data_IF_619134094236
#
_entry.id   IF_619134094236
#
_cell.length_a   1.000
_cell.length_b   1.000
_cell.length_c   1.000
_cell.angle_alpha   90.00
_cell.angle_beta   90.00
_cell.angle_gamma   90.00
#
_symmetry.space_group_name_H-M   'P 1'
#
loop_
_entity.id
_entity.type
_entity.pdbx_description
1 polymer ?
#
# COMPACT_ATOMS: atom_id res chain seq x y z
N UNK A 1 -4.05 -14.33 -7.05
CA UNK A 1 -3.81 -13.17 -6.52
C UNK A 1 -3.24 -12.33 -7.22
N UNK A 2 -2.45 -12.47 -8.29
CA UNK A 2 -1.55 -11.64 -8.74
C UNK A 2 0.06 -11.82 -8.67
N UNK A 3 0.63 -10.97 -9.71
CA UNK A 3 2.06 -10.67 -9.37
C UNK A 3 2.09 -9.75 -8.73
N UNK A 4 3.36 -9.73 -7.36
CA UNK A 4 3.31 -8.71 -6.43
C UNK A 4 4.53 -9.01 -5.49
N UNK A 5 5.04 -8.17 -4.47
CA UNK A 5 6.08 -8.52 -3.77
C UNK A 5 5.80 -8.69 -2.43
N UNK A 6 4.76 -9.59 -2.68
CA UNK A 6 3.95 -9.59 -0.99
C UNK A 6 4.70 -10.64 0.14
N UNK A 7 5.09 -9.92 0.86
CA UNK A 7 5.67 -10.62 2.44
C UNK A 7 4.47 -10.80 3.62
N UNK A 8 4.07 -10.12 3.93
CA UNK A 8 2.83 -10.88 4.55
C UNK A 8 1.61 -11.46 4.23
N UNK A 9 1.05 -12.39 4.65
CA UNK A 9 -0.69 -12.85 4.49
C UNK A 9 -1.02 -13.15 5.54
N UNK A 10 -2.17 -12.34 5.73
CA UNK A 10 -2.96 -13.01 7.50
C UNK A 10 -4.77 -13.06 6.83
N UNK A 11 -5.14 -14.01 7.10
CA UNK A 11 -6.79 -14.80 6.69
C UNK A 11 -7.17 -13.59 8.35
N UNK A 12 -9.03 -13.14 7.66
CA UNK A 12 -9.70 -13.48 9.01
C UNK A 12 -10.91 -14.68 9.07
N UNK A 13 -11.61 -14.41 9.97
CA UNK A 13 -12.38 -14.84 10.37
C UNK A 13 -13.61 -15.80 8.93
N UNK A 14 -13.90 -14.66 8.40
CA UNK A 14 -14.00 -15.05 7.10
C UNK A 14 -13.08 -16.09 5.48
N UNK A 15 -12.28 -15.92 6.12
CA UNK A 15 -11.41 -16.18 4.98
C UNK A 15 -10.98 -15.49 4.08
N UNK A 16 -11.39 -14.08 3.67
CA UNK A 16 -10.35 -13.17 3.22
C UNK A 16 -8.89 -12.87 3.62
N UNK A 17 -8.12 -12.74 2.74
CA UNK A 17 -6.45 -12.85 3.05
C UNK A 17 -5.96 -11.21 2.79
N UNK A 18 -5.73 -10.67 3.83
CA UNK A 18 -4.89 -9.70 4.16
C UNK A 18 -3.76 -9.61 3.18
N UNK A 19 -2.51 -8.67 2.43
CA UNK A 19 -1.37 -9.07 1.77
C UNK A 19 -0.83 -7.54 1.58
N UNK A 20 0.93 -7.62 2.39
CA UNK A 20 1.22 -6.18 2.25
C UNK A 20 2.36 -6.79 1.33
N UNK A 21 2.73 -5.70 0.75
CA UNK A 21 3.79 -5.61 -0.59
C UNK A 21 4.70 -5.01 -0.15
N UNK A 22 5.88 -5.53 -0.28
CA UNK A 22 7.42 -4.46 0.02
C UNK A 22 7.59 -4.72 -1.49
N UNK A 23 8.11 -3.54 -2.17
CA UNK A 23 8.63 -3.32 -3.30
C UNK A 23 9.16 -1.63 -3.51
N UNK A 24 10.06 -1.26 -3.29
CA UNK A 24 11.15 -0.41 -3.58
C UNK A 24 10.52 0.49 -4.73
N UNK A 25 10.79 1.58 -4.01
CA UNK A 25 10.52 2.75 -4.81
C UNK A 25 11.03 3.38 -5.60
N UNK A 26 11.35 4.23 -6.69
CA UNK A 26 12.08 4.98 -7.56
C UNK A 26 12.95 6.03 -6.39
N UNK A 27 14.23 6.43 -6.77
CA UNK A 27 14.79 7.05 -5.72
C UNK A 27 14.65 8.85 -6.25
N UNK A 28 14.64 9.50 -5.25
CA UNK A 28 14.66 11.14 -6.14
C UNK A 28 15.51 11.30 -6.54
N UNK A 29 15.36 12.67 -7.45
CA UNK A 29 16.15 12.88 -8.66
C UNK A 29 16.77 14.00 -7.74
N UNK A 30 16.09 15.00 -7.15
CA UNK A 30 16.10 16.29 -6.71
C UNK A 30 17.39 16.72 -6.01
N UNK A 31 17.94 17.62 -6.25
CA UNK A 31 19.10 18.24 -5.45
C UNK A 31 19.31 18.51 -4.06
N UNK A 32 19.88 18.26 -2.60
CA UNK A 32 20.01 18.44 -1.38
C UNK A 32 19.25 19.72 -1.07
N UNK A 33 18.03 19.25 -0.27
CA UNK A 33 16.89 20.30 -0.03
C UNK A 33 16.69 20.27 1.19
N UNK A 34 16.13 20.31 2.09
CA UNK A 34 15.54 20.89 3.23
C UNK A 34 13.96 19.77 3.39
N UNK A 35 14.28 18.30 4.24
CA UNK A 35 12.85 17.80 4.34
C UNK A 35 12.88 18.11 5.81
N UNK A 36 11.44 18.13 6.36
CA UNK A 36 10.81 18.73 7.18
C UNK A 36 11.73 19.75 8.24
N UNK A 37 12.52 20.14 7.60
CA UNK A 37 13.32 21.52 8.16
C UNK A 37 14.69 20.94 8.96
N UNK A 38 14.88 19.88 8.72
CA UNK A 38 16.49 19.20 8.80
C UNK A 38 17.26 19.39 7.52
N UNK A 39 18.39 20.85 8.20
CA UNK A 39 19.32 20.57 6.47
C UNK A 39 20.25 19.76 6.32
N UNK A 40 20.43 19.81 4.87
CA UNK A 40 21.51 18.62 4.43
C UNK A 40 20.93 16.92 4.30
N UNK A 41 19.82 16.55 4.40
CA UNK A 41 19.20 16.09 4.27
C UNK A 41 18.84 15.79 2.60
N UNK A 42 19.35 14.75 1.52
CA UNK A 42 19.40 14.35 0.50
C UNK A 42 18.88 13.84 0.05
N UNK A 43 17.29 14.42 -0.41
CA UNK A 43 16.37 13.42 -1.47
C UNK A 43 16.90 12.12 -1.99
N UNK A 44 18.66 12.21 -2.60
CA UNK A 44 18.44 11.46 -3.14
C UNK A 44 18.20 10.17 -2.70
N UNK A 45 18.25 9.71 -1.10
CA UNK A 45 18.26 8.55 -0.49
C UNK A 45 16.85 8.10 -0.08
N UNK A 46 16.10 9.25 -0.44
CA UNK A 46 14.48 9.02 -0.05
C UNK A 46 13.84 7.99 -1.55
N UNK A 47 12.92 7.27 -1.17
CA UNK A 47 12.71 6.66 -1.91
C UNK A 47 10.78 6.63 -2.11
N UNK A 48 10.60 6.94 -3.52
CA UNK A 48 8.83 6.85 -3.62
C UNK A 48 7.98 5.84 -2.93
N UNK A 49 7.32 5.99 -1.92
CA UNK A 49 6.60 5.68 -1.70
C UNK A 49 5.72 4.42 -3.04
N UNK A 50 5.76 2.82 -3.14
CA UNK A 50 5.50 2.42 -4.17
C UNK A 50 5.00 0.76 -4.13
N UNK A 51 4.89 0.43 -2.82
CA UNK A 51 3.89 -0.60 -2.14
C UNK A 51 2.38 -0.43 -1.93
N UNK A 52 2.08 -1.24 -2.18
CA UNK A 52 0.31 -1.18 -1.58
C UNK A 52 0.25 -2.67 -0.34
N UNK A 53 -0.93 -1.92 0.34
CA UNK A 53 -2.02 -2.88 1.25
C UNK A 53 -3.09 -3.69 0.31
N UNK A 54 -3.49 -4.77 0.51
CA UNK A 54 -4.26 -5.00 -0.03
C UNK A 54 -4.99 -6.20 0.55
N UNK A 55 -6.47 -6.54 -0.19
CA UNK A 55 -7.15 -8.02 0.22
C UNK A 55 -7.74 -8.57 -0.74
N UNK A 56 -8.15 -9.70 -0.77
CA UNK A 56 -8.69 -10.58 -1.59
C UNK A 56 -9.49 -11.42 -0.66
N UNK A 57 -10.82 -11.00 -1.60
CA UNK A 57 -12.33 -11.59 -0.83
C UNK A 57 -12.44 -12.83 -1.64
N UNK A 58 -12.06 -14.01 -1.62
CA UNK A 58 -12.25 -15.26 -2.44
C UNK A 58 -13.70 -15.43 -2.51
N UNK A 59 -14.18 -16.49 -3.60
CA UNK A 59 -15.42 -16.77 -4.25
C UNK A 59 -16.11 -17.70 -2.90
N UNK A 60 -15.31 -18.29 -3.24
CA UNK A 60 -14.84 -19.89 -2.09
C UNK A 60 -13.81 -19.80 -1.21
N UNK A 61 -13.82 -19.22 0.30
CA UNK A 61 -12.80 -19.48 1.46
C UNK A 61 -12.26 -20.96 1.37
N UNK A 62 -12.68 -21.70 1.10
CA UNK A 62 -12.22 -23.06 1.05
C UNK A 62 -11.76 -23.48 -0.33
N UNK A 63 -11.65 -23.05 -1.79
CA UNK A 63 -11.51 -23.07 -2.92
C UNK A 63 -10.75 -22.13 -3.08
N UNK A 64 -9.66 -21.56 -3.07
CA UNK A 64 -9.34 -20.18 -3.26
C UNK A 64 -9.61 -19.57 -4.80
N UNK A 65 -8.68 -21.04 -6.02
CA UNK A 65 -8.83 -20.95 -7.18
C UNK A 65 -10.04 -20.69 -7.58
N UNK A 66 -11.20 -20.91 -7.01
CA UNK A 66 -12.57 -20.44 -7.58
C UNK A 66 -12.90 -18.69 -8.45
N UNK A 67 -11.41 -18.07 -7.54
CA UNK A 67 -11.51 -16.99 -7.91
C UNK A 67 -11.88 -15.75 -6.60
N UNK A 68 -11.83 -14.75 -7.17
CA UNK A 68 -12.27 -13.67 -5.99
C UNK A 68 -12.03 -12.20 -6.55
N UNK A 69 -12.00 -11.57 -5.74
CA UNK A 69 -11.87 -10.04 -5.70
C UNK A 69 -10.30 -9.67 -4.97
N UNK A 70 -9.74 -9.04 -5.85
CA UNK A 70 -8.33 -8.26 -5.44
C UNK A 70 -9.23 -6.71 -5.03
N UNK A 71 -9.00 -6.35 -4.17
CA UNK A 71 -8.92 -4.98 -3.44
C UNK A 71 -7.54 -4.77 -2.78
N UNK A 72 -7.12 -2.90 -3.32
CA UNK A 72 -6.49 -2.66 -2.47
C UNK A 72 -6.65 -0.87 -1.86
N UNK A 73 -5.96 -0.73 -0.77
CA UNK A 73 -6.15 0.20 0.13
C UNK A 73 -5.97 1.71 -0.63
N UNK A 74 -7.31 2.50 -0.26
CA UNK A 74 -7.44 3.78 -0.39
C UNK A 74 -7.42 4.91 0.96
N UNK A 75 -6.06 5.84 0.95
CA UNK A 75 -6.65 6.75 2.47
C UNK A 75 -6.98 7.87 1.11
N UNK A 76 -8.16 8.49 2.51
CA UNK A 76 -8.45 9.93 1.86
C UNK A 76 -8.17 10.91 2.37
N UNK A 77 -7.27 11.72 2.52
CA UNK A 77 -6.82 12.91 3.08
C UNK A 77 -7.33 14.56 2.75
N UNK A 78 -8.06 15.04 3.94
CA UNK A 78 -8.93 16.36 2.67
C UNK A 78 -9.80 16.17 1.81
N UNK A 79 -10.42 15.21 1.77
CA UNK A 79 -11.27 15.10 0.70
C UNK A 79 -10.51 14.70 -0.32
N UNK A 80 -9.67 14.41 -0.35
CA UNK A 80 -8.20 13.82 -1.34
C UNK A 80 -7.93 12.55 -1.52
N UNK A 81 -8.02 11.83 -1.71
CA UNK A 81 -6.89 10.37 -1.90
C UNK A 81 -5.24 10.73 -2.06
N UNK A 82 -4.83 9.79 -1.55
CA UNK A 82 -3.37 9.68 -1.43
C UNK A 82 -2.93 8.53 -2.72
N UNK A 83 -2.29 8.98 -3.68
CA UNK A 83 -2.29 8.44 -4.88
C UNK A 83 -0.70 8.63 -5.34
N UNK A 84 -0.38 7.70 -6.28
CA UNK A 84 1.05 7.64 -6.58
C UNK A 84 1.36 8.56 -8.28
N UNK A 85 2.05 8.87 -8.40
CA UNK A 85 2.42 9.77 -9.62
C UNK A 85 3.39 9.37 -10.32
N UNK A 86 3.61 8.55 -11.21
CA UNK A 86 4.69 8.19 -12.03
C UNK A 86 5.66 9.09 -12.42
N UNK A 87 4.96 10.25 -12.87
CA UNK A 87 5.78 11.16 -13.56
C UNK A 87 6.85 12.20 -12.64
N UNK A 88 5.95 11.55 -11.60
CA UNK A 88 6.59 13.24 -10.20
C UNK A 88 7.59 12.10 -8.74
N UNK A 89 8.14 11.31 -9.24
CA UNK A 89 8.50 10.86 -7.84
C UNK A 89 9.31 11.57 -6.58
N UNK A 90 9.52 13.02 -7.02
CA UNK A 90 9.93 13.52 -5.95
C UNK A 90 8.72 14.28 -5.00
N UNK A 91 7.67 14.52 -6.09
CA UNK A 91 6.27 15.39 -5.26
C UNK A 91 5.68 14.35 -4.18
N UNK A 92 5.70 13.00 -5.01
CA UNK A 92 5.37 11.73 -4.15
C UNK A 92 6.72 11.88 -2.75
N UNK A 93 7.56 12.04 -2.99
CA UNK A 93 8.33 11.87 -1.85
C UNK A 93 8.49 13.35 -0.36
N UNK A 94 8.27 14.40 -0.80
CA UNK A 94 8.08 15.89 -0.41
C UNK A 94 6.51 16.26 -0.22
N UNK A 95 5.25 15.15 -0.53
CA UNK A 95 4.35 16.05 -0.72
C UNK A 95 3.13 15.67 0.77
N UNK A 96 2.65 16.85 0.62
CA UNK A 96 1.59 16.98 2.56
C UNK A 96 0.67 15.75 2.59
N UNK A 97 0.28 15.21 1.54
CA UNK A 97 -0.65 14.27 2.07
C UNK A 97 0.06 12.70 2.77
N UNK A 98 1.49 12.83 2.05
CA UNK A 98 2.47 11.49 2.24
C UNK A 98 2.58 12.00 3.99
N UNK A 99 2.93 13.02 3.75
CA UNK A 99 3.31 13.50 5.38
C UNK A 99 2.39 13.36 6.30
N UNK A 100 1.18 13.99 6.31
CA UNK A 100 0.32 13.40 6.87
C UNK A 100 0.11 11.89 7.14
N UNK A 101 0.01 11.18 5.98
CA UNK A 101 -0.47 10.19 6.22
C UNK A 101 0.54 9.20 7.52
N UNK A 102 2.17 9.87 7.63
CA UNK A 102 2.79 9.22 8.68
C UNK A 102 3.02 9.81 9.73
N UNK A 103 1.94 10.83 9.81
CA UNK A 103 1.72 11.97 11.10
C UNK A 103 1.44 10.85 12.28
N UNK A 104 2.30 11.04 13.11
CA UNK A 104 1.79 9.88 14.35
C UNK A 104 0.44 10.63 15.27
N UNK A 105 -0.58 9.70 15.69
CA UNK A 105 -1.90 10.13 16.12
C UNK A 105 -3.09 10.79 14.91
N UNK A 106 -2.67 11.04 14.28
CA UNK A 106 -4.14 11.54 12.94
C UNK A 106 -4.78 10.32 12.65
N UNK A 107 -5.55 10.63 12.07
CA UNK A 107 -6.90 9.82 11.58
C UNK A 107 -7.65 10.03 10.35
N UNK A 108 -7.15 8.98 9.30
CA UNK A 108 -7.60 9.39 7.89
C UNK A 108 -8.88 8.01 7.49
N UNK A 109 -9.83 9.05 6.61
CA UNK A 109 -10.97 7.48 5.86
C UNK A 109 -10.17 7.30 4.99
N UNK A 110 -10.31 6.08 4.68
CA UNK A 110 -10.12 4.67 4.01
C UNK A 110 -11.29 4.31 3.27
N UNK A 111 -10.71 3.55 2.09
CA UNK A 111 -11.97 2.45 1.19
C UNK A 111 -11.09 1.22 0.68
N UNK A 112 -11.79 -0.13 0.45
CA UNK A 112 -10.65 -0.64 -0.20
C UNK A 112 -11.55 -0.63 -1.79
N UNK A 113 -11.09 -0.69 -3.12
CA UNK A 113 -10.51 -0.60 -4.20
C UNK A 113 -10.84 -1.38 -4.93
N UNK A 114 -11.68 -2.06 -5.80
CA UNK A 114 -11.51 -3.27 -6.25
C UNK A 114 -10.20 -3.08 -7.62
N UNK A 115 -9.14 -3.96 -7.67
CA UNK A 115 -8.32 -3.66 -8.68
C UNK A 115 -8.24 -4.94 -9.69
N UNK A 116 -9.08 -6.13 -9.24
CA UNK A 116 -8.77 -7.72 -9.99
C UNK A 116 -9.97 -8.06 -9.49
N UNK A 117 -10.83 -8.44 -10.92
CA UNK A 117 -11.88 -9.83 -10.40
C UNK A 117 -11.92 -10.77 -11.21
N UNK A 118 -11.61 -12.39 -10.38
CA UNK A 118 -10.67 -13.50 -11.04
C UNK A 118 -11.96 -14.39 -10.88
N UNK A 119 -12.60 -15.20 -11.83
CA UNK A 119 -13.61 -16.16 -11.62
C UNK A 119 -12.39 -17.82 -11.65
N UNK A 120 -13.18 -18.66 -11.75
CA UNK A 120 -13.04 -20.47 -12.01
C UNK A 120 -12.32 -20.26 -13.42
N UNK A 121 -11.40 -20.76 -13.51
CA UNK A 121 -11.01 -20.84 -14.80
C UNK A 121 -9.97 -19.96 -15.87
N UNK A 122 -9.91 -18.83 -14.88
CA UNK A 122 -8.73 -17.59 -14.89
C UNK A 122 -7.37 -18.36 -14.78
N UNK A 123 -6.73 -17.87 -16.10
CA UNK A 123 -5.30 -18.27 -15.65
C UNK A 123 -4.29 -17.04 -16.29
N UNK A 124 -4.75 -15.99 -16.47
CA UNK A 124 -4.25 -14.74 -17.02
C UNK A 124 -3.28 -14.19 -15.47
N UNK A 125 -2.11 -14.09 -15.69
CA UNK A 125 -1.38 -13.54 -14.14
C UNK A 125 -2.18 -11.67 -14.50
N UNK A 126 -2.08 -11.18 -13.20
CA UNK A 126 -2.04 -9.73 -13.85
C UNK A 126 -1.00 -9.49 -12.57
N UNK A 127 -0.36 -8.03 -12.82
CA UNK A 127 0.34 -7.15 -12.03
C UNK A 127 -0.40 -6.59 -10.86
N UNK A 128 -0.63 -6.97 -9.68
CA UNK A 128 -1.22 -6.29 -8.44
C UNK A 128 -0.79 -4.74 -8.49
N UNK A 129 0.41 -3.96 -8.58
CA UNK A 129 1.42 -3.11 -8.12
C UNK A 129 0.70 -1.86 -9.14
N UNK A 130 0.79 -2.43 -10.37
CA UNK A 130 0.75 -1.69 -11.63
C UNK A 130 -0.65 -1.32 -11.73
N UNK A 131 -1.68 -2.61 -11.27
CA UNK A 131 -3.17 -2.49 -11.19
C UNK A 131 -3.90 -1.32 -9.93
N UNK A 132 -2.95 -1.55 -8.71
CA UNK A 132 -3.25 -0.72 -7.64
C UNK A 132 -2.99 0.94 -7.94
N UNK A 133 -1.50 1.03 -9.15
CA UNK A 133 -1.62 2.15 -9.30
C UNK A 133 -2.84 2.86 -10.27
N UNK A 134 -2.84 2.19 -11.11
CA UNK A 134 -4.02 2.65 -11.65
C UNK A 134 -5.11 2.86 -11.78
N UNK A 135 -5.79 1.93 -10.41
CA UNK A 135 -6.73 2.48 -9.89
C UNK A 135 -7.09 3.78 -8.68
N UNK A 136 -5.66 4.15 -8.65
CA UNK A 136 -5.81 5.22 -7.44
C UNK A 136 -5.41 4.53 -6.37
N UNK A 137 -4.80 3.79 -6.14
CA UNK A 137 -4.64 3.27 -4.50
C UNK A 137 -3.22 4.03 -3.68
N UNK A 138 -3.16 3.86 -2.46
CA UNK A 138 -2.51 4.55 -1.72
C UNK A 138 -1.17 3.69 -1.59
N UNK A 139 -0.01 4.67 -2.27
CA UNK A 139 1.17 3.74 -1.95
C UNK A 139 1.81 3.99 -0.77
N UNK A 140 2.32 3.09 0.13
CA UNK A 140 3.38 2.99 1.68
C UNK A 140 4.98 2.61 0.97
N UNK A 141 5.72 2.90 1.76
CA UNK A 141 6.93 2.93 1.92
C UNK A 141 7.21 1.73 2.28
N UNK A 142 7.09 0.50 1.45
CA UNK A 142 7.50 -1.00 1.94
C UNK A 142 6.56 -1.94 3.00
N UNK A 143 5.51 -1.63 2.93
CA UNK A 143 4.73 -2.62 4.22
C UNK A 143 5.14 -4.17 3.94
N UNK A 144 5.63 -4.15 5.17
CA UNK A 144 5.95 -5.99 5.43
C UNK A 144 5.17 -6.85 6.07
N UNK A 145 4.73 -6.46 7.04
CA UNK A 145 3.92 -7.35 8.15
C UNK A 145 2.72 -7.04 8.63
N UNK A 146 1.26 -7.76 9.22
CA UNK A 146 0.73 -6.79 10.15
C UNK A 146 0.34 -7.94 10.99
N UNK A 147 -0.17 -7.48 11.92
CA UNK A 147 -1.00 -8.08 12.99
C UNK A 147 -2.87 -7.67 13.08
N UNK A 148 -3.91 -8.59 13.52
CA UNK A 148 -5.25 -8.32 14.04
C UNK A 148 -4.80 -7.75 15.07
N UNK A 149 -5.61 -6.90 16.03
CA UNK A 149 -5.69 -6.15 17.42
C UNK A 149 -6.33 -7.79 18.01
N UNK A 150 -6.42 -8.35 18.69
CA UNK A 150 -6.70 -9.31 19.43
C UNK A 150 -8.16 -8.58 20.24
N UNK A 151 -9.10 -9.60 19.99
CA UNK A 151 -10.31 -8.81 20.62
C UNK A 151 -11.13 -8.03 19.73
N UNK A 152 -10.43 -7.79 18.57
CA UNK A 152 -11.61 -6.57 18.05
C UNK A 152 -12.56 -7.52 16.78
N UNK A 153 -12.35 -8.84 16.83
CA UNK A 153 -13.23 -9.66 15.89
C UNK A 153 -12.96 -9.11 14.11
N UNK A 154 -11.68 -9.12 14.16
CA UNK A 154 -11.01 -9.05 12.60
C UNK A 154 -11.31 -7.40 12.35
N UNK A 155 -11.37 -6.43 13.01
CA UNK A 155 -11.70 -5.38 12.77
C UNK A 155 -10.89 -3.85 12.58
N UNK A 156 -10.05 -4.37 12.81
CA UNK A 156 -8.90 -3.45 13.72
C UNK A 156 -7.32 -4.33 13.34
N UNK A 157 -6.42 -3.96 12.50
CA UNK A 157 -4.75 -3.98 12.40
C UNK A 157 -4.02 -3.48 12.21
N UNK A 158 -2.79 -3.93 12.84
CA UNK A 158 -2.11 -2.88 12.17
C UNK A 158 -1.05 -3.90 11.20
N UNK A 159 -0.09 -2.91 10.64
CA UNK A 159 1.01 -2.95 9.52
C UNK A 159 2.04 -2.17 9.70
N UNK A 160 3.06 -3.18 9.65
CA UNK A 160 3.97 -2.36 9.91
C UNK A 160 5.13 -1.57 8.28
N UNK A 161 5.95 -0.31 8.41
CA UNK A 161 6.25 0.13 7.05
C UNK A 161 7.26 -0.24 7.31
N UNK A 162 8.81 -0.37 6.54
CA UNK A 162 10.10 -0.70 6.87
C UNK A 162 10.48 0.83 6.52
N UNK A 163 9.93 1.82 5.71
CA UNK A 163 10.41 3.40 5.61
C UNK A 163 11.56 2.71 4.60
N UNK A 164 12.23 4.41 4.37
CA UNK A 164 13.44 4.64 3.90
C UNK A 164 14.63 4.75 5.31
N UNK A 165 15.68 4.17 4.83
CA UNK A 165 16.76 3.99 5.63
C UNK A 165 17.19 5.06 5.96
N UNK A 166 17.16 6.33 5.62
CA UNK A 166 17.16 7.40 6.17
C UNK A 166 16.64 8.81 6.20
N UNK A 167 15.34 8.52 5.82
CA UNK A 167 14.32 9.35 5.52
C UNK A 167 12.84 8.48 6.24
N UNK A 168 12.69 7.68 7.16
CA UNK A 168 12.07 7.27 8.00
C UNK A 168 10.83 6.64 7.56
#
# INVERSE_FOLDING_TARGET
MGLGGFEGIHPDDKGALYLQEDVKGHAAHAAAGTIDGRAGVSLIKALQPNSFVYRFLPNNPARLQDGGKMQALQVIIDGAAVTFHPDDPDGDITSVAHKKLHTSGTRWAFKWITIHESRIGDTLAFNATQSAKNAGATPFKRPENMAWLPGSGFKTFFFSVTGDNDQG
#
